data_IF_074079273287
#
_entry.id   IF_074079273287
#
_cell.length_a   1.000
_cell.length_b   1.000
_cell.length_c   1.000
_cell.angle_alpha   90.00
_cell.angle_beta   90.00
_cell.angle_gamma   90.00
#
_symmetry.space_group_name_H-M   'P 1'
#
loop_
_entity.id
_entity.type
_entity.pdbx_description
1 polymer ?
#
# COMPACT_ATOMS: atom_id res chain seq x y z
N UNK A 1 -7.34 -14.54 -24.10
CA UNK A 1 -6.93 -15.18 -22.37
C UNK A 1 -5.49 -14.30 -22.40
N UNK A 2 -5.01 -13.50 -21.14
CA UNK A 2 -3.66 -13.50 -21.29
C UNK A 2 -3.61 -14.43 -20.19
N UNK A 3 -2.51 -15.96 -20.74
CA UNK A 3 -2.42 -16.55 -19.73
C UNK A 3 -1.36 -15.84 -18.12
N UNK A 4 -1.33 -16.20 -16.39
CA UNK A 4 -0.86 -15.82 -15.85
C UNK A 4 1.10 -16.04 -16.05
N UNK A 5 1.56 -15.42 -15.48
CA UNK A 5 2.82 -15.49 -15.72
C UNK A 5 3.88 -15.04 -16.56
N UNK A 6 2.95 -15.09 -18.32
CA UNK A 6 3.34 -14.60 -19.24
C UNK A 6 3.21 -12.87 -19.38
N UNK A 7 2.98 -12.28 -18.69
CA UNK A 7 2.13 -11.00 -19.27
C UNK A 7 3.58 -9.92 -18.58
N UNK A 8 3.93 -8.99 -19.01
CA UNK A 8 4.70 -7.39 -18.40
C UNK A 8 3.77 -6.39 -18.27
N UNK A 9 3.63 -5.54 -17.41
CA UNK A 9 3.17 -4.10 -17.42
C UNK A 9 3.93 -3.40 -18.46
N UNK A 10 3.52 -3.14 -19.79
CA UNK A 10 4.24 -2.30 -20.53
C UNK A 10 3.91 -0.71 -20.17
N UNK A 11 2.93 -0.31 -19.92
CA UNK A 11 2.44 0.94 -19.64
C UNK A 11 1.59 1.48 -18.60
N UNK A 12 1.60 2.19 -18.06
CA UNK A 12 0.88 2.90 -17.18
C UNK A 12 0.45 4.32 -17.54
N UNK A 13 -0.83 4.59 -18.10
CA UNK A 13 -1.13 6.02 -18.81
C UNK A 13 -2.16 6.79 -17.66
N UNK A 14 -1.87 8.16 -17.44
CA UNK A 14 -2.48 8.69 -16.72
C UNK A 14 -2.95 9.89 -16.64
N UNK A 15 -3.82 10.14 -17.22
CA UNK A 15 -4.05 11.47 -17.85
C UNK A 15 -4.22 13.29 -16.65
N UNK A 16 -4.05 13.96 -16.81
CA UNK A 16 -3.94 15.46 -16.03
C UNK A 16 -4.96 16.19 -16.19
N UNK A 17 -6.16 16.72 -15.83
CA UNK A 17 -6.95 17.60 -15.83
C UNK A 17 -6.41 18.94 -15.95
N UNK A 18 -7.44 19.90 -16.60
CA UNK A 18 -6.83 21.28 -16.63
C UNK A 18 -6.34 21.87 -15.48
N UNK A 19 -7.47 21.22 -14.61
CA UNK A 19 -6.66 22.21 -12.54
C UNK A 19 -5.46 21.44 -11.84
N UNK A 20 -4.65 20.47 -12.66
CA UNK A 20 -3.83 19.81 -12.14
C UNK A 20 -3.75 18.71 -11.59
N UNK A 21 -5.36 18.45 -11.92
CA UNK A 21 -6.13 16.85 -11.08
C UNK A 21 -5.71 15.64 -11.86
N UNK A 22 -5.66 14.52 -11.49
CA UNK A 22 -5.58 13.13 -12.02
C UNK A 22 -7.08 13.26 -12.65
N UNK A 23 -7.18 12.76 -13.87
CA UNK A 23 -8.52 12.83 -14.90
C UNK A 23 -8.63 11.28 -13.98
N UNK A 24 -10.06 10.59 -14.83
CA UNK A 24 -10.02 9.38 -14.40
C UNK A 24 -9.68 7.92 -14.82
N UNK A 25 -9.59 8.42 -16.44
CA UNK A 25 -8.85 7.80 -17.21
C UNK A 25 -7.24 6.86 -17.31
N UNK A 26 -7.38 6.53 -15.64
CA UNK A 26 -6.16 5.71 -15.92
C UNK A 26 -6.16 4.05 -16.28
N UNK A 27 -5.32 3.79 -16.83
CA UNK A 27 -5.09 2.66 -18.10
C UNK A 27 -3.93 1.70 -17.41
N UNK A 28 -3.99 0.59 -17.44
CA UNK A 28 -2.81 -0.64 -17.34
C UNK A 28 -2.76 -1.04 -19.05
N UNK A 29 -1.57 -1.16 -19.61
CA UNK A 29 -1.08 -2.05 -20.62
C UNK A 29 -0.59 -3.06 -20.52
N UNK A 30 -1.07 -4.54 -20.55
CA UNK A 30 -0.18 -5.33 -20.33
C UNK A 30 0.37 -6.06 -22.44
N UNK A 31 1.31 -6.83 -21.90
CA UNK A 31 2.01 -6.92 -23.28
C UNK A 31 2.16 -8.72 -23.00
N UNK A 32 1.72 -9.56 -23.50
CA UNK A 32 2.05 -10.93 -23.61
C UNK A 32 2.34 -11.45 -25.19
N UNK A 33 3.15 -12.26 -25.57
CA UNK A 33 3.64 -13.01 -27.00
C UNK A 33 2.59 -12.31 -28.08
N UNK A 34 3.03 -10.59 -27.94
CA UNK A 34 2.66 -9.81 -29.02
C UNK A 34 1.18 -9.33 -29.07
N UNK A 35 0.38 -9.80 -27.86
CA UNK A 35 -0.87 -9.43 -27.04
C UNK A 35 -1.32 -7.99 -26.46
N UNK A 36 -1.48 -6.73 -26.91
CA UNK A 36 -1.82 -5.71 -25.94
C UNK A 36 -3.27 -5.96 -25.46
N UNK A 37 -3.48 -5.87 -24.35
CA UNK A 37 -4.66 -5.57 -23.81
C UNK A 37 -4.51 -4.55 -22.73
N UNK A 38 -5.95 -3.66 -22.67
CA UNK A 38 -5.86 -2.27 -21.73
C UNK A 38 -6.74 -2.62 -20.46
N UNK A 39 -6.59 -2.32 -19.53
CA UNK A 39 -7.31 -2.73 -18.26
C UNK A 39 -7.47 -1.24 -17.27
N UNK A 40 -8.53 -1.05 -17.07
CA UNK A 40 -8.86 -0.30 -15.60
C UNK A 40 -7.65 -0.48 -14.65
N UNK A 41 -7.57 0.27 -14.07
CA UNK A 41 -6.79 0.69 -12.97
C UNK A 41 -8.39 1.11 -11.55
N UNK A 42 -8.12 -0.24 -10.35
CA UNK A 42 -9.69 0.14 -9.82
C UNK A 42 -9.38 0.74 -8.48
N UNK A 43 -8.11 1.07 -7.97
CA UNK A 43 -8.06 2.62 -6.92
C UNK A 43 -6.72 3.62 -7.29
N UNK A 44 -6.96 4.36 -6.99
CA UNK A 44 -5.65 5.75 -7.29
C UNK A 44 -5.41 6.88 -5.83
N UNK A 45 -4.77 6.50 -5.31
CA UNK A 45 -4.01 7.50 -4.46
C UNK A 45 -3.33 8.43 -4.57
N UNK A 46 -3.43 9.85 -4.20
CA UNK A 46 -2.71 11.46 -4.55
C UNK A 46 -2.73 11.65 -3.49
N UNK A 47 -1.56 12.37 -2.85
CA UNK A 47 -2.01 13.19 -1.63
C UNK A 47 -2.08 12.67 -0.67
N UNK A 48 -2.35 11.32 0.01
CA UNK A 48 -3.07 10.49 0.94
C UNK A 48 -4.22 10.69 0.91
N UNK A 49 -5.04 10.98 -0.72
CA UNK A 49 -6.15 10.72 -0.33
C UNK A 49 -6.67 9.12 -1.59
N UNK A 50 -7.71 8.47 -1.09
CA UNK A 50 -7.71 8.02 -2.41
C UNK A 50 -9.05 8.95 -2.99
N UNK A 51 -8.74 9.06 -4.28
CA UNK A 51 -9.08 10.05 -5.36
C UNK A 51 -9.97 8.88 -6.63
N UNK A 52 -10.06 7.44 -6.35
CA UNK A 52 -10.70 6.49 -7.29
C UNK A 52 -11.10 5.84 -6.61
N UNK A 53 -11.98 4.47 -6.33
CA UNK A 53 -12.80 3.44 -5.96
C UNK A 53 -13.09 2.89 -6.68
N UNK A 54 -12.95 2.11 -8.05
CA UNK A 54 -13.96 1.30 -8.87
C UNK A 54 -13.71 -0.31 -9.13
N UNK A 55 -14.58 -1.16 -9.01
CA UNK A 55 -14.41 -2.73 -9.23
C UNK A 55 -13.84 -2.57 -10.86
N UNK A 56 -12.85 -3.04 -11.22
CA UNK A 56 -12.16 -3.72 -12.24
C UNK A 56 -12.50 -4.81 -12.07
N UNK A 57 -11.48 -5.46 -13.69
CA UNK A 57 -11.39 -6.50 -14.57
C UNK A 57 -9.77 -7.24 -13.58
N UNK A 58 -9.24 -6.57 -12.77
CA UNK A 58 -7.69 -6.56 -12.50
C UNK A 58 -7.67 -5.10 -11.41
N UNK A 59 -8.05 -5.78 -10.14
CA UNK A 59 -7.99 -5.59 -8.78
C UNK A 59 -6.52 -4.46 -8.26
N UNK A 60 -6.36 -3.76 -8.90
CA UNK A 60 -4.49 -2.93 -8.64
C UNK A 60 -4.75 -2.07 -8.36
N UNK A 61 -4.40 -1.10 -7.77
CA UNK A 61 -4.12 -0.01 -6.83
C UNK A 61 -2.64 0.76 -7.42
N UNK A 62 -2.98 2.45 -7.60
CA UNK A 62 -1.58 3.17 -7.95
C UNK A 62 -2.01 4.01 -6.50
N UNK A 63 -0.22 4.35 -5.77
CA UNK A 63 -0.03 5.62 -5.07
C UNK A 63 0.92 5.89 -6.05
N UNK A 64 0.69 7.66 -5.96
CA UNK A 64 1.21 8.48 -7.12
C UNK A 64 1.85 9.27 -5.92
N UNK A 65 3.44 9.25 -6.20
CA UNK A 65 4.48 9.33 -5.23
C UNK A 65 5.32 10.94 -5.67
N UNK A 66 5.49 11.55 -5.26
CA UNK A 66 6.73 12.95 -5.58
C UNK A 66 7.83 12.35 -5.54
N UNK A 67 8.79 12.95 -6.21
CA UNK A 67 10.52 12.38 -6.70
C UNK A 67 11.18 13.47 -6.27
N UNK A 68 11.86 13.75 -5.24
CA UNK A 68 12.96 14.49 -5.13
C UNK A 68 14.45 14.49 -5.48
N UNK A 69 14.88 15.60 -6.29
CA UNK A 69 16.22 16.10 -6.62
C UNK A 69 17.00 17.34 -6.02
N UNK A 70 17.52 16.77 -5.00
CA UNK A 70 18.12 18.02 -3.96
C UNK A 70 17.08 19.25 -3.48
N UNK A 71 17.04 20.21 -3.82
CA UNK A 71 15.52 21.04 -3.63
C UNK A 71 14.75 21.18 -4.66
N UNK A 72 14.64 19.99 -5.74
CA UNK A 72 13.32 20.92 -6.66
C UNK A 72 12.54 18.99 -6.08
N UNK A 73 11.64 19.27 -6.34
CA UNK A 73 10.48 18.40 -6.37
C UNK A 73 9.39 18.51 -7.34
N UNK A 74 9.52 17.19 -7.90
CA UNK A 74 8.12 16.43 -9.15
C UNK A 74 7.19 16.10 -8.54
N UNK A 75 6.01 16.44 -8.27
CA UNK A 75 5.23 15.75 -7.47
C UNK A 75 4.27 14.93 -8.20
N UNK A 76 4.59 14.85 -9.29
CA UNK A 76 4.07 13.50 -10.31
C UNK A 76 5.27 12.38 -10.48
N UNK A 77 6.10 12.21 -9.74
CA UNK A 77 7.18 11.53 -9.90
C UNK A 77 7.54 10.07 -9.94
N UNK A 78 6.85 9.04 -9.25
CA UNK A 78 6.56 8.07 -10.34
C UNK A 78 5.25 7.31 -8.84
N UNK A 79 5.32 6.04 -9.79
CA UNK A 79 4.38 5.01 -9.30
C UNK A 79 4.65 3.98 -8.10
N UNK A 80 3.72 3.55 -7.67
CA UNK A 80 3.43 2.55 -6.82
C UNK A 80 2.54 1.45 -7.19
N UNK A 81 2.93 0.52 -7.95
CA UNK A 81 1.92 -0.35 -8.00
C UNK A 81 1.54 -1.41 -7.14
N UNK A 82 0.33 -1.93 -6.71
CA UNK A 82 0.09 -2.65 -5.48
C UNK A 82 -1.01 -3.63 -6.53
N UNK A 83 -0.97 -4.57 -5.97
CA UNK A 83 -1.90 -5.70 -5.98
C UNK A 83 -2.77 -5.69 -5.56
N UNK A 84 -4.20 -6.45 -5.83
CA UNK A 84 -5.02 -6.90 -4.39
C UNK A 84 -4.64 -7.16 -2.61
N UNK A 85 -3.26 -8.24 -2.66
CA UNK A 85 -3.00 -8.64 -1.92
C UNK A 85 -2.24 -7.78 -1.31
N UNK A 86 -1.28 -6.90 -1.78
CA UNK A 86 -0.80 -5.75 -1.42
C UNK A 86 -1.28 -4.70 -0.84
N UNK A 87 -2.69 -3.95 -1.89
CA UNK A 87 -2.87 -2.93 -1.36
C UNK A 87 -4.21 -3.31 -0.36
N UNK A 88 -4.69 -4.60 0.08
CA UNK A 88 -5.79 -4.71 1.08
C UNK A 88 -4.70 -5.06 2.57
N UNK A 89 -3.28 -5.29 2.33
CA UNK A 89 -2.62 -5.44 3.55
C UNK A 89 -2.54 -4.52 4.36
N UNK A 90 -2.36 -4.26 5.71
CA UNK A 90 -2.17 -3.76 6.82
C UNK A 90 -1.46 -2.77 6.92
N UNK A 91 -0.44 -2.43 6.42
CA UNK A 91 1.46 -1.93 5.51
C UNK A 91 0.93 -1.06 4.71
N UNK A 92 0.17 -1.56 3.83
CA UNK A 92 -0.15 -0.39 2.71
C UNK A 92 -1.44 0.57 2.80
N UNK A 93 -2.56 -0.02 3.13
CA UNK A 93 -3.58 0.85 3.94
C UNK A 93 -3.03 2.19 4.45
N UNK A 94 -2.02 1.69 6.12
CA UNK A 94 -1.77 2.31 6.92
C UNK A 94 -0.71 3.38 6.57
N UNK A 95 0.64 2.80 6.06
CA UNK A 95 1.69 3.64 6.05
C UNK A 95 2.05 4.10 4.30
N UNK A 96 1.46 3.33 3.44
CA UNK A 96 2.07 3.69 2.03
C UNK A 96 0.21 4.63 1.68
N UNK A 97 -0.89 4.45 1.80
CA UNK A 97 -2.16 4.85 1.27
C UNK A 97 -2.71 6.06 2.01
N UNK A 98 -2.40 5.59 3.49
CA UNK A 98 -2.48 6.96 5.00
C UNK A 98 -3.96 6.54 5.11
N UNK A 99 -5.07 5.47 4.76
CA UNK A 99 -6.16 5.01 5.05
C UNK A 99 -6.41 5.07 6.68
N UNK A 100 -7.29 5.39 7.12
CA UNK A 100 -7.63 5.20 8.42
C UNK A 100 -8.10 3.99 8.72
N UNK A 101 -7.84 3.27 9.42
CA UNK A 101 -8.15 2.15 9.98
C UNK A 101 -8.72 1.57 11.09
N UNK A 102 -9.86 1.39 11.15
CA UNK A 102 -10.61 1.14 12.32
C UNK A 102 -9.62 0.13 13.97
N UNK A 103 -9.43 0.87 14.70
CA UNK A 103 -8.32 0.21 15.92
C UNK A 103 -6.58 0.60 15.75
N UNK A 104 -6.44 1.80 15.02
CA UNK A 104 -5.58 2.11 14.65
C UNK A 104 -5.53 3.70 14.01
N UNK A 105 -4.66 4.57 15.59
CA UNK A 105 -4.62 6.22 15.73
C UNK A 105 -3.00 6.37 15.39
N UNK A 106 -2.53 7.13 14.16
CA UNK A 106 -1.23 7.39 13.85
C UNK A 106 -1.15 8.22 15.08
N UNK A 107 0.04 8.27 16.34
CA UNK A 107 0.37 8.70 16.93
C UNK A 107 1.20 9.51 16.87
N UNK A 108 2.18 9.65 15.76
CA UNK A 108 3.52 10.05 15.58
C UNK A 108 3.47 9.93 14.08
N UNK A 109 4.48 10.73 13.14
CA UNK A 109 4.88 10.78 11.88
C UNK A 109 5.68 12.02 11.91
N UNK A 110 7.00 11.83 11.33
CA UNK A 110 7.99 12.45 10.87
C UNK A 110 7.91 13.52 9.20
N UNK A 111 8.39 14.93 9.36
CA UNK A 111 7.95 15.95 8.47
C UNK A 111 8.51 14.90 6.29
N UNK A 112 9.42 13.85 6.81
CA UNK A 112 9.65 13.14 5.25
C UNK A 112 8.37 12.70 4.92
N UNK A 113 8.23 12.92 3.29
CA UNK A 113 6.73 12.98 3.13
C UNK A 113 7.80 11.26 2.23
N UNK A 114 6.58 10.41 1.97
CA UNK A 114 6.57 9.12 1.31
C UNK A 114 6.96 9.37 -0.23
N UNK A 115 8.44 9.25 -0.84
CA UNK A 115 8.59 9.48 -1.98
C UNK A 115 9.77 8.86 -2.64
N UNK A 116 10.52 9.36 -3.93
CA UNK A 116 11.75 9.02 -4.25
C UNK A 116 12.57 10.15 -3.87
N UNK A 117 13.85 9.92 -3.15
CA UNK A 117 15.27 10.54 -3.27
C UNK A 117 16.57 10.04 -3.83
N UNK A 118 16.77 10.79 -4.94
CA UNK A 118 18.08 9.88 -5.52
C UNK A 118 17.95 8.88 -5.96
N UNK A 119 16.29 8.48 -6.32
CA UNK A 119 16.39 6.81 -7.05
C UNK A 119 16.31 5.50 -5.73
N UNK A 120 16.11 6.21 -4.88
CA UNK A 120 15.45 5.62 -3.70
C UNK A 120 14.11 5.63 -2.92
N UNK A 121 13.16 5.20 -2.45
CA UNK A 121 12.49 5.23 -2.01
C UNK A 121 12.64 5.67 -0.28
N UNK A 122 11.58 6.70 -0.29
CA UNK A 122 12.10 7.29 1.42
C UNK A 122 10.95 7.32 2.07
N UNK A 123 10.46 7.40 3.26
CA UNK A 123 9.07 7.87 3.94
C UNK A 123 9.41 7.94 5.14
N UNK A 124 8.32 8.47 5.90
CA UNK A 124 8.24 9.28 7.47
C UNK A 124 8.32 7.80 8.46
N UNK A 125 9.10 7.82 9.27
CA UNK A 125 8.99 7.26 10.36
C UNK A 125 7.65 7.41 11.30
N UNK A 126 6.83 6.44 10.94
CA UNK A 126 5.56 6.37 11.67
C UNK A 126 5.40 5.15 12.86
N UNK A 127 4.51 6.14 13.72
CA UNK A 127 4.28 5.02 14.89
C UNK A 127 2.93 5.32 15.02
N UNK A 128 2.07 4.11 15.17
CA UNK A 128 0.29 3.75 15.38
C UNK A 128 0.24 2.98 16.67
N UNK A 129 -0.45 4.01 17.79
CA UNK A 129 -1.18 3.36 18.71
C UNK A 129 -2.01 2.57 18.49
N UNK A 130 -2.38 0.70 18.77
CA UNK A 130 -3.12 0.23 18.62
C UNK A 130 -4.40 -0.37 19.42
N UNK A 131 -5.31 0.22 19.33
CA UNK A 131 -6.50 0.07 20.19
C UNK A 131 -7.22 -1.15 19.91
N UNK A 132 -7.16 -2.19 20.64
CA UNK A 132 -7.77 -3.49 20.82
C UNK A 132 -9.00 -3.36 21.09
N UNK A 133 -9.84 -4.20 20.65
CA UNK A 133 -11.06 -4.25 21.19
C UNK A 133 -11.68 -5.54 21.29
N UNK A 134 -11.86 -5.99 22.71
CA UNK A 134 -12.52 -7.72 22.88
C UNK A 134 -11.92 -7.95 24.15
N UNK A 135 -11.96 -9.12 24.75
CA UNK A 135 -11.68 -9.87 25.98
C UNK A 135 -10.09 -9.92 26.14
N UNK A 136 -9.89 -8.54 26.65
CA UNK A 136 -7.95 -8.69 26.59
C UNK A 136 -8.04 -8.85 28.22
N UNK A 137 -8.80 -9.53 29.02
CA UNK A 137 -7.89 -9.77 30.31
C UNK A 137 -7.31 -10.69 29.93
N UNK A 138 -7.39 -11.47 28.95
CA UNK A 138 -6.00 -12.53 28.61
C UNK A 138 -4.62 -11.86 27.82
N UNK A 139 -4.82 -10.59 28.82
CA UNK A 139 -3.16 -10.17 28.85
C UNK A 139 -2.57 -11.21 29.87
N UNK A 140 -2.49 -12.25 30.54
CA UNK A 140 -2.17 -12.97 31.43
C UNK A 140 -1.53 -14.48 29.99
N UNK A 141 -2.25 -14.42 28.91
CA UNK A 141 -2.04 -15.57 28.11
C UNK A 141 -0.57 -14.76 27.40
N UNK A 142 -0.14 -13.80 27.14
CA UNK A 142 0.99 -13.69 26.60
C UNK A 142 1.91 -13.03 27.03
N UNK A 143 1.53 -12.60 28.55
CA UNK A 143 2.41 -12.10 29.67
C UNK A 143 3.02 -13.21 30.38
N UNK A 144 2.26 -14.49 30.51
CA UNK A 144 2.54 -15.66 31.10
C UNK A 144 2.96 -16.84 30.10
N UNK A 145 4.32 -17.20 30.03
CA UNK A 145 4.71 -18.01 29.00
C UNK A 145 3.97 -18.87 29.13
N UNK A 146 4.33 -19.56 30.73
CA UNK A 146 3.83 -20.77 31.05
C UNK A 146 2.29 -21.44 30.19
N UNK A 147 1.44 -19.95 30.51
CA UNK A 147 -0.17 -20.68 30.41
C UNK A 147 -0.16 -20.51 28.17
N UNK A 148 0.65 -19.81 27.65
CA UNK A 148 1.12 -19.93 26.44
C UNK A 148 1.50 -21.34 25.77
N UNK A 149 2.71 -21.58 26.10
CA UNK A 149 3.43 -23.15 25.89
C UNK A 149 2.02 -24.45 25.95
N UNK A 150 1.79 -23.87 27.19
CA UNK A 150 0.10 -25.30 27.93
C UNK A 150 -0.97 -24.91 26.45
N UNK A 151 -1.34 -23.33 25.66
CA UNK A 151 -2.03 -23.42 24.72
C UNK A 151 -1.96 -23.91 23.44
N UNK A 152 -0.68 -23.45 23.44
CA UNK A 152 0.08 -23.75 21.47
C UNK A 152 1.11 -24.73 22.05
N UNK A 153 1.44 -26.43 22.30
CA UNK A 153 1.89 -27.24 22.84
C UNK A 153 3.26 -26.92 21.41
N UNK A 154 2.77 -27.07 19.99
CA UNK A 154 3.70 -27.04 18.76
C UNK A 154 4.56 -25.60 18.42
N UNK A 155 4.25 -24.65 19.29
CA UNK A 155 4.63 -23.19 18.95
C UNK A 155 6.10 -23.39 18.83
N UNK A 156 7.22 -24.17 19.30
CA UNK A 156 8.68 -24.61 19.07
C UNK A 156 9.32 -23.72 19.73
N UNK A 157 9.15 -22.88 20.86
CA UNK A 157 9.84 -21.73 21.84
C UNK A 157 10.13 -23.40 22.93
N UNK A 158 11.22 -23.16 23.27
CA UNK A 158 11.31 -24.57 24.14
C UNK A 158 12.29 -23.37 25.16
N UNK A 159 12.54 -24.15 26.45
CA UNK A 159 12.67 -23.30 27.72
C UNK A 159 14.16 -22.95 27.31
N UNK A 160 14.16 -22.21 27.56
CA UNK A 160 16.35 -21.81 27.93
C UNK A 160 16.77 -21.55 29.52
#
# INVERSE_FOLDING_TARGET
LINSGNAIINEITLTLLDNGDIGPDVKMNLLSNNFKKEYDIGCIYYNNKKIRDIDTELDYCIKIIPTFYGKNEQTLGGILLQSKKVHTGLFSRLYINGESVNGFEKVYSDSTPLGFYNGRIVGPVTIWSINYFGDEKKSDTFTNLSKYIEMYPDHGIYDI
#
